data_IF_005944525605
#
_entry.id   IF_005944525605
#
_cell.length_a   1.000
_cell.length_b   1.000
_cell.length_c   1.000
_cell.angle_alpha   90.00
_cell.angle_beta   90.00
_cell.angle_gamma   90.00
#
_symmetry.space_group_name_H-M   'P 1'
#
loop_
_entity.id
_entity.type
_entity.pdbx_description
1 polymer ?
#
# COMPACT_ATOMS: atom_id res chain seq x y z
N UNK A 1 7.49 50.67 19.07
CA UNK A 1 8.25 51.37 20.37
C UNK A 1 8.62 50.62 21.30
N UNK A 2 10.06 50.84 21.81
CA UNK A 2 10.70 50.23 22.64
C UNK A 2 9.58 49.37 23.78
N UNK A 3 8.85 50.82 24.38
CA UNK A 3 7.90 49.83 25.60
C UNK A 3 6.75 48.85 25.04
N UNK A 4 6.68 49.12 23.73
CA UNK A 4 5.69 48.10 23.04
C UNK A 4 6.40 46.49 22.76
N UNK A 5 7.09 46.69 22.56
CA UNK A 5 8.05 45.46 22.03
C UNK A 5 8.14 44.60 23.36
N UNK A 6 8.75 45.60 24.94
CA UNK A 6 8.50 44.76 25.61
C UNK A 6 7.67 44.27 26.95
N UNK A 7 6.58 45.40 26.61
CA UNK A 7 4.63 44.84 26.78
C UNK A 7 4.86 43.26 26.44
N UNK A 8 5.12 43.27 25.07
CA UNK A 8 5.11 41.80 24.13
C UNK A 8 5.70 40.82 24.57
N UNK A 9 7.32 40.88 24.96
CA UNK A 9 7.98 40.28 25.46
C UNK A 9 7.12 39.84 27.03
N UNK A 10 6.90 40.82 27.75
CA UNK A 10 6.42 40.13 28.88
C UNK A 10 4.86 39.37 28.69
N UNK A 11 4.53 39.61 27.92
CA UNK A 11 3.06 38.82 27.75
C UNK A 11 3.39 37.60 27.30
N UNK A 12 4.50 37.21 26.51
CA UNK A 12 5.16 36.01 25.82
C UNK A 12 5.84 35.44 27.47
N UNK A 13 6.58 35.85 28.42
CA UNK A 13 7.46 35.16 29.06
C UNK A 13 6.65 35.44 30.53
N UNK A 14 5.91 34.56 30.77
CA UNK A 14 4.85 34.85 32.25
C UNK A 14 5.59 34.23 33.61
N UNK A 15 7.71 34.76 33.22
CA UNK A 15 8.14 34.63 34.67
C UNK A 15 8.58 36.06 35.19
N UNK A 16 7.69 37.09 34.23
CA UNK A 16 7.98 38.55 34.37
C UNK A 16 6.45 39.22 35.04
N UNK A 17 6.28 39.31 36.50
CA UNK A 17 4.80 40.00 36.36
C UNK A 17 4.85 41.21 35.59
N UNK A 18 3.48 41.42 35.27
CA UNK A 18 2.90 42.84 34.25
C UNK A 18 3.11 43.92 35.17
N UNK A 19 2.96 43.89 36.30
CA UNK A 19 3.34 45.05 37.27
C UNK A 19 4.63 45.64 36.61
N UNK A 20 5.68 45.04 36.40
CA UNK A 20 6.89 45.66 35.86
C UNK A 20 7.11 45.96 34.49
N UNK A 21 6.21 45.97 33.77
CA UNK A 21 5.84 46.66 32.44
C UNK A 21 5.48 48.47 32.93
N UNK A 22 4.44 48.32 34.32
CA UNK A 22 3.62 49.83 34.89
C UNK A 22 5.29 50.74 35.26
N UNK A 23 6.22 50.11 36.22
CA UNK A 23 6.98 50.55 36.68
C UNK A 23 8.44 50.98 35.80
N UNK A 24 8.56 50.44 34.66
CA UNK A 24 9.39 50.94 33.74
C UNK A 24 8.46 52.11 32.49
N UNK A 25 7.71 51.91 32.26
CA UNK A 25 7.03 52.84 31.64
C UNK A 25 6.84 53.96 32.21
N UNK A 26 6.76 54.05 33.44
CA UNK A 26 7.15 55.53 34.29
C UNK A 26 8.29 56.36 34.22
N UNK A 27 9.25 55.62 33.47
CA UNK A 27 10.73 56.20 33.59
C UNK A 27 10.52 56.87 31.99
N UNK A 28 11.01 58.53 32.45
CA UNK A 28 10.66 58.83 31.60
C UNK A 28 12.65 59.39 30.97
N UNK A 29 13.62 58.69 31.25
CA UNK A 29 14.77 59.28 30.45
C UNK A 29 15.01 57.79 29.60
N UNK A 30 15.71 58.58 28.94
CA UNK A 30 15.59 56.89 27.65
C UNK A 30 16.89 55.96 27.91
N UNK A 31 17.68 56.70 28.72
CA UNK A 31 18.83 56.15 29.36
C UNK A 31 18.37 54.74 29.93
N UNK A 32 18.02 55.43 31.33
CA UNK A 32 16.98 54.67 32.44
C UNK A 32 16.43 53.57 31.84
N UNK A 33 15.25 54.10 30.83
CA UNK A 33 14.46 53.44 30.55
C UNK A 33 15.02 52.03 29.26
N UNK A 34 16.05 51.81 28.80
CA UNK A 34 17.09 51.22 28.32
C UNK A 34 17.50 49.90 29.31
N UNK A 35 18.13 50.57 30.46
CA UNK A 35 18.80 50.06 31.23
C UNK A 35 17.79 48.80 32.25
N UNK A 36 16.46 49.92 32.44
CA UNK A 36 15.45 48.82 33.82
C UNK A 36 14.92 47.71 32.74
N UNK A 37 14.90 47.73 31.16
CA UNK A 37 14.18 46.69 30.39
C UNK A 37 15.31 46.06 30.22
N UNK A 38 16.64 46.07 30.03
CA UNK A 38 18.10 45.22 30.16
C UNK A 38 17.74 44.75 31.26
N UNK A 39 17.63 44.83 32.19
CA UNK A 39 17.75 44.26 33.79
C UNK A 39 16.69 42.73 33.32
N UNK A 40 15.16 42.62 33.09
CA UNK A 40 14.42 41.97 33.23
C UNK A 40 14.55 41.00 32.16
N UNK A 41 14.98 41.59 30.58
CA UNK A 41 15.28 40.51 29.30
C UNK A 41 16.76 39.44 29.69
N UNK A 42 16.30 38.23 29.37
CA UNK A 42 17.16 37.09 29.73
C UNK A 42 18.17 37.23 28.20
N UNK A 43 19.25 38.20 28.61
CA UNK A 43 20.37 38.14 27.76
C UNK A 43 21.86 37.69 28.01
N UNK A 44 22.31 37.14 27.17
CA UNK A 44 23.71 36.87 27.19
C UNK A 44 24.54 38.27 28.13
N UNK A 45 25.46 37.51 28.57
CA UNK A 45 26.52 38.96 29.42
C UNK A 45 27.30 40.03 28.00
N UNK A 46 27.57 39.32 26.94
CA UNK A 46 28.18 40.19 25.77
C UNK A 46 27.17 41.12 25.22
N UNK A 47 26.14 40.35 25.03
CA UNK A 47 24.95 41.13 24.37
C UNK A 47 24.49 42.62 25.77
N UNK A 48 24.27 42.58 27.24
CA UNK A 48 23.81 43.65 27.76
C UNK A 48 25.40 44.46 27.95
N UNK A 49 26.92 44.14 27.54
CA UNK A 49 27.92 44.81 27.51
C UNK A 49 27.18 46.33 26.54
N UNK A 50 27.51 45.15 24.98
CA UNK A 50 27.23 45.83 23.91
C UNK A 50 26.15 47.72 24.20
N UNK A 51 25.78 47.42 24.93
CA UNK A 51 24.02 48.14 25.24
C UNK A 51 24.29 49.41 25.72
N UNK A 52 25.55 48.75 27.04
CA UNK A 52 25.87 49.80 28.30
C UNK A 52 27.56 50.61 27.05
N UNK A 53 27.79 50.39 26.37
CA UNK A 53 28.67 50.27 25.39
C UNK A 53 28.33 51.66 24.49
N UNK A 54 26.99 51.96 24.65
CA UNK A 54 26.77 52.92 23.57
C UNK A 54 26.08 54.11 24.13
N UNK A 55 26.72 54.81 24.02
CA UNK A 55 26.81 56.64 24.72
C UNK A 55 25.65 57.39 24.24
N UNK A 56 25.16 57.36 22.89
CA UNK A 56 24.14 57.99 22.36
C UNK A 56 22.57 57.01 22.51
N UNK A 57 22.04 57.65 23.49
CA UNK A 57 20.58 57.36 23.88
C UNK A 57 19.58 56.84 22.95
N UNK A 58 19.81 57.31 21.38
CA UNK A 58 19.03 56.87 20.31
C UNK A 58 19.52 55.18 19.78
N UNK A 59 20.90 55.51 19.31
CA UNK A 59 21.61 54.11 18.82
C UNK A 59 21.19 53.15 19.93
N UNK A 60 21.46 53.49 21.47
CA UNK A 60 21.05 52.38 22.57
C UNK A 60 19.80 51.74 22.43
N UNK A 61 18.74 52.57 22.52
CA UNK A 61 17.09 52.31 22.17
C UNK A 61 16.72 51.55 21.12
N UNK A 62 17.64 51.44 19.89
CA UNK A 62 17.66 50.77 18.82
C UNK A 62 18.19 49.78 18.84
N UNK A 63 19.08 49.49 19.44
CA UNK A 63 19.97 47.99 19.95
C UNK A 63 18.73 47.11 21.02
N UNK A 64 18.53 47.92 21.85
CA UNK A 64 17.59 47.13 22.76
C UNK A 64 16.24 46.46 21.91
N UNK A 65 15.86 47.63 21.35
CA UNK A 65 14.65 47.23 20.25
C UNK A 65 15.00 45.85 19.55
N UNK A 66 16.07 45.73 18.63
CA UNK A 66 16.30 44.45 18.40
C UNK A 66 16.32 43.36 18.86
N UNK A 67 17.56 43.87 20.16
CA UNK A 67 17.49 42.00 20.75
C UNK A 67 16.17 42.25 21.48
N UNK A 68 15.34 43.06 21.83
CA UNK A 68 13.86 42.75 21.78
C UNK A 68 13.53 41.27 21.44
N UNK A 69 13.41 42.16 19.76
CA UNK A 69 12.38 41.27 18.29
C UNK A 69 12.90 40.25 18.74
N UNK A 70 14.42 39.70 18.42
CA UNK A 70 14.70 38.48 18.08
C UNK A 70 14.47 37.81 19.81
N UNK A 71 14.73 37.95 20.51
CA UNK A 71 14.09 37.27 22.22
C UNK A 71 12.27 37.17 21.74
N UNK A 72 11.37 38.23 21.07
CA UNK A 72 10.51 37.47 21.13
C UNK A 72 10.21 36.69 20.06
N UNK A 73 10.74 36.39 19.21
CA UNK A 73 11.08 35.31 17.54
C UNK A 73 10.81 34.20 18.57
N UNK A 74 12.27 34.15 19.17
CA UNK A 74 12.86 32.74 19.81
C UNK A 74 11.53 32.69 21.00
N UNK A 75 10.97 33.32 21.12
CA UNK A 75 9.93 32.78 22.32
C UNK A 75 8.39 32.27 21.47
N UNK A 76 8.26 33.29 20.71
CA UNK A 76 7.01 32.14 20.06
C UNK A 76 7.17 31.60 18.90
N UNK A 77 8.53 30.75 18.60
CA UNK A 77 8.70 29.43 17.79
C UNK A 77 8.64 28.61 18.92
N UNK A 78 9.26 28.61 20.27
CA UNK A 78 9.19 27.88 21.75
C UNK A 78 7.54 27.39 21.80
N UNK A 79 6.73 28.56 21.96
CA UNK A 79 5.27 28.41 22.27
C UNK A 79 4.49 27.48 20.90
N UNK A 80 5.02 27.68 19.67
CA UNK A 80 4.33 27.32 18.41
C UNK A 80 4.70 25.89 18.14
N UNK A 81 5.96 25.33 18.91
CA UNK A 81 6.77 23.86 19.22
C UNK A 81 5.83 23.52 20.30
N UNK A 82 5.86 24.14 21.44
CA UNK A 82 4.93 23.37 22.81
C UNK A 82 3.35 22.96 22.35
N UNK A 83 3.11 24.17 21.49
CA UNK A 83 1.62 23.97 20.68
C UNK A 83 1.42 22.27 20.26
N UNK A 84 2.40 22.41 19.22
CA UNK A 84 2.15 21.12 18.07
C UNK A 84 2.25 20.01 18.91
N UNK A 85 3.39 19.89 19.91
CA UNK A 85 3.76 18.33 20.60
C UNK A 85 2.83 18.24 21.54
N UNK A 86 2.18 19.40 22.69
CA UNK A 86 0.83 19.07 22.79
C UNK A 86 -0.45 18.53 21.82
N UNK A 87 -0.66 19.35 20.60
CA UNK A 87 -1.89 18.40 19.84
C UNK A 87 -1.58 17.05 18.91
N UNK A 88 0.22 17.20 19.02
CA UNK A 88 0.34 15.35 18.89
C UNK A 88 0.48 14.20 19.50
N UNK A 89 0.32 14.82 21.52
CA UNK A 89 0.50 13.92 22.37
C UNK A 89 -1.00 13.49 22.76
N UNK A 90 -1.99 14.60 22.20
CA UNK A 90 -3.21 14.46 22.49
C UNK A 90 -3.68 13.70 21.53
N UNK A 91 -3.77 13.27 20.19
CA UNK A 91 -4.10 13.50 19.28
C UNK A 91 -3.53 11.22 19.12
N UNK A 92 -1.84 11.37 19.68
CA UNK A 92 -1.53 9.75 20.03
C UNK A 92 -2.58 9.17 21.10
N UNK A 93 -2.73 9.60 22.33
CA UNK A 93 -3.27 9.17 23.09
C UNK A 93 -4.65 9.17 22.65
N UNK A 94 -5.82 9.75 22.00
CA UNK A 94 -6.90 9.57 21.67
C UNK A 94 -6.88 8.21 20.66
N UNK A 95 -5.56 8.06 19.85
CA UNK A 95 -5.85 7.00 18.92
C UNK A 95 -4.96 5.59 19.90
N UNK A 96 -4.79 5.80 21.05
CA UNK A 96 -4.56 4.66 21.50
C UNK A 96 -5.21 4.57 22.63
N UNK A 97 -6.22 5.01 22.82
CA UNK A 97 -7.72 4.78 23.55
C UNK A 97 -8.81 4.25 22.65
N UNK A 98 -9.07 4.31 21.81
CA UNK A 98 -9.69 4.10 20.55
C UNK A 98 -9.64 2.69 19.99
N UNK A 99 -7.91 2.55 19.65
CA UNK A 99 -7.39 1.55 19.74
C UNK A 99 -7.76 -0.04 20.41
N UNK A 100 -7.40 0.65 21.86
CA UNK A 100 -8.42 -0.44 22.70
C UNK A 100 -9.08 -1.28 22.96
N UNK A 101 -10.22 0.51 22.94
CA UNK A 101 -11.43 0.58 23.18
C UNK A 101 -12.32 -0.53 21.76
N UNK A 102 -11.45 -0.67 20.05
CA UNK A 102 -11.75 -1.29 19.33
C UNK A 102 -11.63 -2.98 19.73
N UNK A 103 -10.25 -3.14 20.31
CA UNK A 103 -10.09 -4.45 20.70
C UNK A 103 -10.74 -5.38 21.79
N UNK A 104 -11.36 -4.30 22.46
CA UNK A 104 -12.28 -4.64 23.20
C UNK A 104 -13.54 -5.09 22.20
N UNK A 105 -14.18 -4.21 21.86
CA UNK A 105 -15.33 -3.93 21.07
C UNK A 105 -15.18 -5.59 20.43
N UNK A 106 -13.79 -5.82 19.43
CA UNK A 106 -14.03 -7.14 18.65
C UNK A 106 -13.67 -8.61 19.69
N UNK A 107 -13.25 -8.44 20.69
CA UNK A 107 -13.37 -9.29 21.93
C UNK A 107 -15.03 -9.21 22.52
N UNK A 108 -15.72 -8.79 22.62
CA UNK A 108 -17.19 -8.45 22.98
C UNK A 108 -17.88 -9.02 21.72
N UNK A 109 -17.77 -8.76 20.82
CA UNK A 109 -18.30 -8.78 19.94
C UNK A 109 -18.29 -10.73 19.36
N UNK A 110 -17.51 -11.29 19.39
CA UNK A 110 -17.45 -12.71 19.82
C UNK A 110 -16.79 -13.59 18.68
N UNK A 111 -15.81 -12.70 18.03
CA UNK A 111 -14.99 -13.02 16.90
C UNK A 111 -13.70 -13.98 17.51
N UNK A 112 -13.35 -14.31 18.47
CA UNK A 112 -12.32 -14.90 18.62
C UNK A 112 -12.25 -16.37 19.64
N UNK A 113 -13.78 -17.07 19.29
CA UNK A 113 -13.97 -18.08 20.15
C UNK A 113 -14.12 -19.58 19.29
N UNK A 114 -14.59 -19.42 17.75
CA UNK A 114 -15.16 -20.56 16.77
C UNK A 114 -14.13 -20.26 15.43
N UNK A 115 -13.55 -20.39 15.34
CA UNK A 115 -12.77 -20.45 14.02
C UNK A 115 -11.91 -19.36 13.57
N UNK A 116 -10.11 -19.58 13.12
CA UNK A 116 -9.55 -18.02 13.17
C UNK A 116 -9.70 -17.67 12.30
N UNK A 117 -9.97 -16.43 11.83
CA UNK A 117 -10.79 -15.86 10.98
C UNK A 117 -10.42 -15.53 9.62
N UNK A 118 -11.74 -16.03 8.68
CA UNK A 118 -11.18 -16.07 7.06
C UNK A 118 -9.95 -15.52 6.31
N UNK A 119 -8.82 -14.53 6.75
CA UNK A 119 -7.86 -14.28 6.33
C UNK A 119 -6.75 -15.08 6.57
N UNK A 120 -7.05 -16.13 8.15
CA UNK A 120 -5.78 -17.07 8.10
C UNK A 120 -6.40 -17.81 7.49
N UNK A 121 -7.73 -18.53 7.38
CA UNK A 121 -8.23 -19.84 6.05
C UNK A 121 -7.78 -19.73 4.92
N UNK A 122 -7.66 -18.71 4.36
CA UNK A 122 -7.14 -18.02 3.02
C UNK A 122 -5.32 -17.81 3.46
N UNK A 123 -5.07 -17.83 4.15
CA UNK A 123 -3.53 -17.79 4.16
C UNK A 123 -3.27 -19.45 4.24
N UNK A 124 -3.68 -19.95 4.96
CA UNK A 124 -3.72 -21.66 4.80
C UNK A 124 -3.79 -22.32 3.27
N UNK A 125 -4.50 -21.83 2.91
CA UNK A 125 -5.36 -22.28 1.59
C UNK A 125 -3.81 -22.04 0.46
N UNK A 126 -3.23 -20.31 0.59
CA UNK A 126 -2.29 -20.22 -0.03
C UNK A 126 -0.65 -21.21 0.15
N UNK A 127 -0.92 -21.73 1.08
CA UNK A 127 0.47 -22.34 1.09
C UNK A 127 0.13 -23.69 1.24
N UNK A 128 -0.81 -24.30 1.41
CA UNK A 128 -1.61 -25.48 0.78
C UNK A 128 -1.46 -25.69 -0.89
N UNK A 129 -2.08 -24.60 -1.98
CA UNK A 129 -2.29 -24.83 -3.02
C UNK A 129 -0.93 -24.74 -4.09
N UNK A 130 0.11 -24.62 -3.31
CA UNK A 130 1.41 -25.16 -4.36
C UNK A 130 1.68 -24.25 -5.46
N UNK A 131 1.75 -22.58 -5.09
CA UNK A 131 1.82 -21.86 -6.64
C UNK A 131 3.53 -21.68 -6.68
N UNK A 132 4.04 -21.53 -8.24
CA UNK A 132 4.75 -20.25 -8.26
C UNK A 132 5.44 -19.50 -7.41
N UNK A 133 6.98 -19.67 -7.11
CA UNK A 133 7.50 -18.28 -6.34
C UNK A 133 6.74 -16.99 -6.64
N UNK A 134 6.41 -16.97 -7.73
CA UNK A 134 5.87 -15.50 -8.41
C UNK A 134 4.64 -15.67 -8.19
N UNK A 135 3.48 -16.25 -7.83
CA UNK A 135 2.30 -16.25 -7.71
C UNK A 135 2.06 -16.57 -6.47
N UNK A 136 2.90 -17.35 -5.62
CA UNK A 136 3.05 -16.74 -4.05
C UNK A 136 3.28 -15.42 -3.78
N UNK A 137 3.93 -15.12 -3.91
CA UNK A 137 4.79 -13.70 -3.80
C UNK A 137 3.61 -12.87 -3.72
N UNK A 138 2.78 -12.78 -4.83
CA UNK A 138 1.61 -11.88 -5.18
C UNK A 138 0.51 -12.37 -4.42
N UNK A 139 0.44 -13.53 -4.09
CA UNK A 139 -0.72 -13.99 -3.32
C UNK A 139 -0.53 -13.38 -1.81
N UNK A 140 0.89 -13.52 -1.60
CA UNK A 140 0.70 -12.62 -0.10
C UNK A 140 0.73 -11.51 0.29
N UNK A 141 1.50 -10.78 -0.92
CA UNK A 141 1.92 -8.96 -0.82
C UNK A 141 0.02 -8.88 -0.88
N UNK A 142 -1.47 -9.49 -1.78
CA UNK A 142 -2.60 -8.96 -1.92
C UNK A 142 -3.02 -9.37 -0.36
N UNK A 143 -3.03 -10.62 -0.12
CA UNK A 143 -3.52 -11.36 1.39
C UNK A 143 -3.13 -10.22 2.43
N UNK A 144 -1.43 -9.71 2.59
CA UNK A 144 -1.05 -8.18 3.57
C UNK A 144 -1.63 -7.10 3.46
N UNK A 145 -2.36 -6.86 2.02
CA UNK A 145 -3.38 -5.63 1.64
C UNK A 145 -4.27 -5.86 2.48
N UNK A 146 -5.40 -7.07 1.89
CA UNK A 146 -6.43 -7.45 2.75
C UNK A 146 -6.86 -7.25 3.94
N UNK A 147 -5.84 -7.69 4.69
CA UNK A 147 -5.77 -7.80 6.40
C UNK A 147 -5.55 -6.00 7.01
N UNK A 148 -5.20 -5.12 5.88
CA UNK A 148 -5.02 -3.77 6.43
C UNK A 148 -7.24 -3.01 6.04
N UNK A 149 -7.54 -3.67 5.23
CA UNK A 149 -8.44 -3.13 4.18
C UNK A 149 -10.04 -3.32 5.53
N UNK A 150 -10.90 -2.63 5.32
CA UNK A 150 -12.04 -3.05 6.57
C UNK A 150 -12.86 -3.79 5.30
N UNK A 151 -13.17 -5.19 6.31
CA UNK A 151 -14.24 -6.51 5.77
C UNK A 151 -14.94 -6.28 4.93
N UNK A 152 -16.23 -4.65 4.83
CA UNK A 152 -17.12 -4.62 4.44
C UNK A 152 -16.67 -4.08 2.98
N UNK A 153 -15.26 -3.41 2.75
CA UNK A 153 -14.96 -2.56 1.62
C UNK A 153 -15.44 -3.05 0.18
N UNK A 154 -15.66 -2.49 -0.55
CA UNK A 154 -15.93 -3.15 -2.25
C UNK A 154 -15.03 -3.53 -2.91
N UNK A 155 -13.49 -3.06 -2.34
CA UNK A 155 -12.10 -2.84 -2.72
C UNK A 155 -11.42 -4.40 -2.30
N UNK A 156 -12.05 -4.76 -0.86
CA UNK A 156 -11.87 -5.98 -0.58
C UNK A 156 -12.21 -7.14 -0.97
N UNK A 157 -13.91 -7.44 -1.50
CA UNK A 157 -14.00 -7.90 -2.36
C UNK A 157 -13.43 -8.36 -3.55
N UNK A 158 -12.81 -7.10 -4.16
CA UNK A 158 -12.27 -7.45 -5.19
C UNK A 158 -10.94 -8.24 -5.34
N UNK A 159 -10.29 -7.63 -4.21
CA UNK A 159 -9.13 -8.61 -4.16
C UNK A 159 -9.16 -10.01 -3.58
N UNK A 160 -10.37 -10.19 -2.39
CA UNK A 160 -10.45 -11.71 -2.24
C UNK A 160 -10.79 -12.34 -3.21
N UNK A 161 -11.55 -11.90 -4.08
CA UNK A 161 -11.73 -13.00 -5.62
C UNK A 161 -10.48 -12.70 -6.42
N UNK A 162 -9.98 -11.58 -6.53
CA UNK A 162 -8.54 -11.99 -7.18
C UNK A 162 -8.14 -13.27 -6.57
N UNK A 163 -7.69 -13.55 -5.27
CA UNK A 163 -6.97 -14.26 -4.07
C UNK A 163 -7.38 -15.88 -4.81
N UNK A 164 -8.99 -16.07 -4.64
CA UNK A 164 -10.20 -17.58 -4.89
C UNK A 164 -9.72 -17.69 -6.52
N UNK A 165 -9.94 -16.81 -7.60
CA UNK A 165 -9.61 -17.08 -8.74
C UNK A 165 -8.00 -17.93 -9.06
N UNK A 166 -7.45 -17.25 -7.99
CA UNK A 166 -5.78 -17.54 -7.98
C UNK A 166 -5.33 -18.95 -7.56
N UNK A 167 -6.21 -19.24 -6.30
CA UNK A 167 -6.50 -20.46 -6.43
C UNK A 167 -6.71 -21.53 -6.53
N UNK A 168 -8.06 -20.86 -7.18
CA UNK A 168 -8.93 -22.14 -8.74
C UNK A 168 -8.48 -22.28 -9.39
N UNK A 169 -6.91 -21.93 -10.00
CA UNK A 169 -6.08 -22.41 -10.70
C UNK A 169 -5.44 -23.95 -10.54
N UNK A 170 -4.86 -24.67 -11.63
CA UNK A 170 -4.39 -26.00 -11.39
C UNK A 170 -3.19 -26.03 -10.98
N UNK A 171 -2.07 -25.11 -10.16
CA UNK A 171 -1.03 -25.12 -10.73
C UNK A 171 0.18 -26.47 -10.76
N UNK A 172 -0.68 -27.52 -9.91
CA UNK A 172 0.21 -28.41 -9.71
C UNK A 172 -0.13 -30.08 -10.35
N UNK A 173 -1.80 -29.88 -10.51
CA UNK A 173 -2.45 -30.87 -11.33
C UNK A 173 -2.21 -30.62 -12.82
N UNK A 174 -1.11 -32.03 -13.32
CA UNK A 174 -1.50 -32.20 -14.43
C UNK A 174 -1.77 -33.44 -15.16
N UNK A 175 -2.59 -33.61 -16.14
CA UNK A 175 -3.38 -34.59 -16.23
C UNK A 175 -2.47 -35.41 -16.99
N UNK A 176 -2.05 -36.88 -17.10
CA UNK A 176 -1.47 -38.31 -17.62
C UNK A 176 -1.51 -38.47 -18.73
N UNK A 177 -0.53 -37.64 -19.71
CA UNK A 177 -0.75 -37.70 -21.69
C UNK A 177 -0.18 -39.01 -21.94
N UNK A 178 -1.58 -40.20 -22.50
CA UNK A 178 -1.63 -41.65 -22.88
C UNK A 178 -0.37 -40.99 -24.47
N UNK A 179 1.13 -41.83 -24.84
CA UNK A 179 1.74 -41.98 -25.57
C UNK A 179 1.56 -42.59 -26.76
N UNK A 180 0.77 -43.67 -26.57
CA UNK A 180 0.24 -44.90 -27.54
C UNK A 180 -0.23 -44.84 -28.91
N UNK A 181 0.51 -44.38 -29.82
CA UNK A 181 -0.48 -44.38 -31.16
C UNK A 181 -1.21 -45.34 -31.53
N UNK A 182 -0.65 -46.37 -31.46
CA UNK A 182 -1.82 -47.45 -31.93
C UNK A 182 -3.40 -47.66 -30.85
N UNK A 183 -3.30 -47.14 -29.60
CA UNK A 183 -4.57 -46.83 -29.09
C UNK A 183 -5.07 -45.24 -29.98
N UNK A 184 -4.36 -44.22 -30.79
CA UNK A 184 -4.81 -43.25 -30.68
C UNK A 184 -5.38 -43.50 -32.76
N UNK A 185 -4.94 -44.22 -33.06
CA UNK A 185 -4.78 -44.60 -34.31
C UNK A 185 -6.89 -45.61 -34.58
N UNK A 186 -6.39 -46.28 -33.13
CA UNK A 186 -7.93 -47.39 -33.28
C UNK A 186 -8.84 -46.35 -32.70
N UNK A 187 -8.64 -45.16 -32.25
CA UNK A 187 -9.66 -44.21 -31.52
C UNK A 187 -9.81 -43.27 -32.75
N UNK A 188 -9.69 -42.97 -33.66
CA UNK A 188 -9.70 -42.73 -34.77
C UNK A 188 -10.65 -43.12 -35.98
N UNK A 189 -9.99 -44.20 -36.01
CA UNK A 189 -11.09 -45.34 -36.71
C UNK A 189 -12.29 -45.09 -35.74
N UNK A 190 -13.04 -45.39 -35.19
CA UNK A 190 -13.62 -45.86 -34.16
C UNK A 190 -14.64 -44.50 -34.45
N UNK A 191 -13.97 -43.28 -34.01
CA UNK A 191 -14.92 -42.05 -33.96
C UNK A 191 -15.38 -41.64 -35.34
N UNK A 192 -14.45 -41.59 -36.59
CA UNK A 192 -14.38 -41.21 -37.66
C UNK A 192 -14.64 -42.29 -38.98
N UNK A 193 -15.64 -42.22 -39.76
CA UNK A 193 -15.22 -42.89 -40.96
C UNK A 193 -14.43 -41.58 -42.29
N UNK A 194 -14.18 -42.25 -43.04
CA UNK A 194 -13.41 -42.17 -43.79
C UNK A 194 -11.83 -41.12 -43.86
N UNK A 195 -11.93 -39.95 -44.29
CA UNK A 195 -11.14 -39.02 -44.38
C UNK A 195 -9.29 -39.82 -43.71
N UNK A 196 -9.06 -41.03 -44.94
CA UNK A 196 -7.57 -41.23 -44.59
C UNK A 196 -6.43 -40.13 -44.50
N UNK A 197 -6.21 -38.97 -45.13
CA UNK A 197 -5.57 -38.20 -45.63
C UNK A 197 -5.46 -37.29 -44.27
N UNK A 198 -6.26 -37.14 -43.51
CA UNK A 198 -6.22 -36.11 -42.18
C UNK A 198 -5.87 -37.22 -41.02
N UNK A 199 -6.44 -38.22 -41.33
CA UNK A 199 -6.45 -39.16 -40.14
C UNK A 199 -4.28 -39.11 -39.95
N UNK A 200 -3.50 -39.88 -40.66
CA UNK A 200 -2.58 -39.68 -41.33
C UNK A 200 -1.74 -38.40 -40.68
N UNK A 201 -2.44 -37.79 -41.26
CA UNK A 201 -1.49 -36.32 -40.59
C UNK A 201 -1.69 -35.73 -39.22
N UNK A 202 -3.02 -36.70 -38.75
CA UNK A 202 -3.02 -36.23 -37.04
C UNK A 202 -1.92 -37.10 -36.06
N UNK A 203 -1.59 -38.45 -37.03
CA UNK A 203 -0.94 -39.60 -36.11
C UNK A 203 0.59 -39.21 -36.54
N UNK A 204 0.98 -38.59 -37.89
CA UNK A 204 1.83 -37.96 -37.93
C UNK A 204 2.49 -36.56 -36.74
N UNK A 205 1.71 -35.93 -36.56
CA UNK A 205 1.58 -34.95 -35.35
C UNK A 205 1.56 -35.31 -34.06
N UNK A 206 0.95 -36.90 -34.14
CA UNK A 206 1.52 -38.00 -32.31
C UNK A 206 2.13 -38.26 -32.03
N UNK A 207 2.91 -38.63 -33.06
CA UNK A 207 4.52 -39.33 -33.54
C UNK A 207 5.72 -38.40 -33.20
N UNK A 208 5.09 -36.83 -33.92
CA UNK A 208 6.43 -36.09 -33.41
C UNK A 208 6.17 -35.89 -32.15
N UNK A 209 5.19 -35.50 -31.77
CA UNK A 209 5.00 -34.87 -30.08
C UNK A 209 5.45 -35.85 -29.22
N UNK A 210 5.43 -36.88 -29.50
CA UNK A 210 5.96 -38.30 -29.01
C UNK A 210 7.44 -38.67 -28.52
N UNK A 211 8.28 -37.90 -29.56
CA UNK A 211 9.72 -37.92 -29.77
C UNK A 211 10.11 -36.78 -29.33
N UNK A 212 9.38 -36.10 -29.05
CA UNK A 212 9.72 -34.03 -28.32
C UNK A 212 9.68 -34.54 -26.86
N UNK A 213 10.29 -35.16 -26.35
CA UNK A 213 10.01 -35.36 -24.48
C UNK A 213 10.49 -34.42 -23.38
N UNK A 214 10.27 -33.34 -24.06
CA UNK A 214 10.68 -31.83 -23.15
C UNK A 214 9.92 -30.91 -23.25
N UNK A 215 8.43 -31.18 -22.85
CA UNK A 215 7.57 -30.62 -22.17
C UNK A 215 7.34 -28.73 -22.57
N UNK A 216 7.63 -28.78 -23.68
CA UNK A 216 7.11 -27.54 -24.61
C UNK A 216 6.97 -28.18 -25.32
N UNK A 217 5.53 -27.69 -26.24
CA UNK A 217 5.07 -27.61 -27.17
C UNK A 217 5.54 -26.45 -27.88
N UNK A 218 6.91 -26.64 -28.86
CA UNK A 218 7.08 -26.24 -29.77
C UNK A 218 7.38 -26.49 -30.77
N UNK A 219 6.28 -27.29 -31.52
CA UNK A 219 5.21 -27.87 -32.44
C UNK A 219 4.22 -26.65 -33.52
N UNK A 220 4.18 -26.56 -34.36
CA UNK A 220 3.00 -25.95 -35.03
C UNK A 220 1.50 -26.72 -34.70
N UNK A 221 0.88 -25.48 -34.38
CA UNK A 221 -0.30 -25.94 -33.91
C UNK A 221 -1.57 -26.57 -34.92
N UNK A 222 -2.30 -27.49 -34.74
CA UNK A 222 -2.67 -27.81 -35.94
C UNK A 222 -4.11 -26.72 -36.06
N UNK A 223 -4.24 -26.63 -36.98
CA UNK A 223 -5.56 -25.67 -37.81
C UNK A 223 -6.42 -26.76 -38.46
N UNK A 224 -7.51 -27.43 -38.31
CA UNK A 224 -8.27 -27.71 -38.90
C UNK A 224 -9.78 -27.13 -39.86
N UNK A 225 -9.23 -26.88 -41.18
CA UNK A 225 -9.95 -25.81 -41.68
C UNK A 225 -11.31 -26.52 -42.99
N UNK A 226 -12.52 -26.49 -42.55
CA UNK A 226 -13.87 -27.26 -43.43
C UNK A 226 -14.72 -26.60 -43.53
N UNK A 227 -15.81 -27.15 -44.21
CA UNK A 227 -17.12 -26.83 -43.54
C UNK A 227 -17.88 -26.97 -42.79
N UNK A 228 -18.83 -26.16 -42.29
CA UNK A 228 -19.53 -26.05 -40.68
C UNK A 228 -19.94 -27.51 -40.62
N UNK A 229 -19.94 -28.37 -39.90
CA UNK A 229 -20.53 -29.71 -39.47
C UNK A 229 -19.50 -30.86 -39.20
N UNK A 230 -18.47 -30.46 -39.87
CA UNK A 230 -17.02 -31.71 -39.82
C UNK A 230 -16.29 -31.47 -38.62
N UNK A 231 -16.21 -29.89 -38.46
CA UNK A 231 -15.32 -29.70 -37.42
C UNK A 231 -14.82 -29.99 -36.40
N UNK A 232 -16.35 -30.16 -34.79
CA UNK A 232 -16.03 -30.16 -33.87
C UNK A 232 -16.03 -31.43 -32.93
N UNK A 233 -15.92 -32.87 -34.40
CA UNK A 233 -16.22 -33.76 -33.72
C UNK A 233 -14.92 -34.40 -33.92
N UNK A 234 -14.27 -34.03 -34.43
CA UNK A 234 -12.44 -34.60 -34.94
C UNK A 234 -12.17 -34.18 -33.82
N UNK A 235 -12.27 -32.92 -33.24
CA UNK A 235 -11.27 -32.36 -32.12
C UNK A 235 -11.11 -33.02 -30.79
N UNK A 236 -12.64 -33.58 -31.00
CA UNK A 236 -12.87 -34.50 -29.62
C UNK A 236 -12.57 -35.63 -29.54
N UNK A 237 -12.38 -36.50 -30.96
CA UNK A 237 -11.38 -37.89 -30.84
C UNK A 237 -10.26 -37.58 -30.88
N UNK A 238 -9.58 -36.73 -30.79
CA UNK A 238 -7.87 -36.51 -30.95
C UNK A 238 -7.68 -36.86 -29.45
N UNK A 239 -8.49 -36.21 -28.80
CA UNK A 239 -8.35 -36.97 -27.08
C UNK A 239 -9.38 -37.30 -26.42
N UNK A 240 -9.15 -38.50 -27.03
CA UNK A 240 -10.33 -39.65 -26.65
C UNK A 240 -10.77 -39.94 -25.24
N UNK A 241 -12.26 -39.92 -24.65
CA UNK A 241 -11.95 -39.80 -23.00
C UNK A 241 -11.78 -40.63 -22.31
N UNK A 242 -10.62 -41.41 -22.62
CA UNK A 242 -10.01 -42.46 -21.81
C UNK A 242 -8.41 -41.87 -21.16
N UNK A 243 -8.05 -40.85 -21.73
CA UNK A 243 -6.86 -40.32 -21.71
C UNK A 243 -6.73 -39.68 -20.62
N UNK A 244 -7.42 -39.30 -19.31
CA UNK A 244 -8.01 -38.12 -18.33
C UNK A 244 -7.51 -37.16 -18.24
N UNK A 245 -7.50 -36.39 -20.01
CA UNK A 245 -7.23 -35.04 -20.32
C UNK A 245 -8.13 -34.30 -20.55
N UNK A 246 -8.73 -33.29 -19.80
CA UNK A 246 -10.09 -32.35 -19.68
C UNK A 246 -9.98 -31.63 -20.90
N UNK A 247 -10.67 -31.48 -21.96
CA UNK A 247 -11.32 -31.20 -23.13
C UNK A 247 -11.82 -30.05 -22.94
N UNK A 248 -11.42 -28.65 -23.11
CA UNK A 248 -12.29 -27.00 -22.93
C UNK A 248 -12.47 -27.01 -24.29
N UNK A 249 -13.60 -26.70 -25.05
CA UNK A 249 -13.64 -25.81 -26.63
C UNK A 249 -13.60 -24.46 -25.82
N UNK A 250 -12.63 -23.27 -26.45
CA UNK A 250 -12.97 -22.07 -26.91
C UNK A 250 -13.64 -22.10 -27.94
N UNK A 251 -14.67 -20.71 -28.57
CA UNK A 251 -15.50 -20.43 -28.92
C UNK A 251 -14.86 -19.12 -29.63
N UNK A 252 -13.90 -19.19 -30.54
CA UNK A 252 -13.49 -17.46 -31.48
C UNK A 252 -14.52 -17.01 -32.03
N UNK A 253 -15.71 -16.86 -31.71
CA UNK A 253 -16.50 -15.92 -33.07
C UNK A 253 -16.19 -14.40 -32.99
N UNK A 254 -15.98 -14.18 -33.86
CA UNK A 254 -15.09 -13.38 -34.61
C UNK A 254 -15.96 -12.00 -34.29
N UNK A 255 -15.37 -11.01 -33.12
CA UNK A 255 -15.78 -9.45 -33.19
C UNK A 255 -15.18 -8.81 -34.76
N UNK A 256 -15.99 -9.32 -35.73
CA UNK A 256 -15.37 -8.65 -36.94
C UNK A 256 -15.79 -7.58 -36.81
N UNK A 257 -14.60 -6.36 -36.46
CA UNK A 257 -15.27 -4.95 -36.78
C UNK A 257 -15.87 -4.39 -37.99
N UNK A 258 -17.03 -4.04 -37.61
CA UNK A 258 -16.92 -2.57 -39.33
C UNK A 258 -16.04 -2.12 -38.76
N UNK A 259 -14.99 -2.13 -40.13
CA UNK A 259 -14.39 -1.29 -40.28
C UNK A 259 -14.23 -0.31 -41.96
#
# INVERSE_FOLDING_TARGET
STLGAFEDYVKLNRRIPPEVVQSVGNIGEPGHLADAIMAHVSLTPAQKQQVLECLDFKERLEKVLELLQSEIEVLQIDRRIRGRVKQQMERGQREYYLNEQMKAIQRELGDLDEGGGDLDELGRRIEKAGLSKEARNKAEGELRKLRQMASMSAEATVVRNYIDTLLGLPWKKMSRVSRDIRAAERILEEDHYGLAKVKERILEYLAVQQRVSHGKLRGPIICLVGPPGVRQNLARAKHGSRDGTTFRAHVFGGSAGRG
#
